data_IF_542693085611
#
_entry.id   IF_542693085611
#
_cell.length_a   1.000
_cell.length_b   1.000
_cell.length_c   1.000
_cell.angle_alpha   90.00
_cell.angle_beta   90.00
_cell.angle_gamma   90.00
#
_symmetry.space_group_name_H-M   'P 1'
#
loop_
_entity.id
_entity.type
_entity.pdbx_description
1 polymer ?
#
# COMPACT_ATOMS: atom_id res chain seq x y z
N UNK A 1 4.62 7.92 3.95
CA UNK A 1 4.12 7.24 2.63
C UNK A 1 4.34 5.65 2.79
N UNK A 2 3.16 4.94 2.27
CA UNK A 2 3.16 3.90 3.08
C UNK A 2 3.02 2.92 1.37
N UNK A 3 3.75 2.08 1.15
CA UNK A 3 3.77 0.85 0.09
C UNK A 3 2.15 -0.18 0.19
N UNK A 4 2.31 -0.71 -1.43
CA UNK A 4 1.92 -1.63 -1.94
C UNK A 4 2.19 -2.95 -0.76
N UNK A 5 1.75 -4.22 -0.43
CA UNK A 5 2.05 -5.17 -0.08
C UNK A 5 1.05 -5.87 0.42
N UNK A 6 0.03 -6.09 -0.29
CA UNK A 6 -1.38 -6.61 -0.17
C UNK A 6 -1.55 -6.76 1.86
N UNK A 7 -2.60 -7.94 2.33
CA UNK A 7 -2.52 -8.46 3.74
C UNK A 7 -1.36 -8.17 4.68
N UNK A 8 -1.00 -8.75 4.19
CA UNK A 8 0.87 -8.62 5.39
C UNK A 8 1.04 -7.71 5.11
N UNK A 9 1.36 -6.48 3.78
CA UNK A 9 1.83 -5.23 3.88
C UNK A 9 0.49 -4.37 5.02
N UNK A 10 -0.44 -4.51 4.94
CA UNK A 10 -1.40 -3.88 5.90
C UNK A 10 -1.14 -3.79 7.15
N UNK A 11 -0.69 -5.48 7.78
CA UNK A 11 -0.37 -5.95 8.55
C UNK A 11 0.82 -5.19 9.68
N UNK A 12 1.87 -5.35 8.03
CA UNK A 12 3.15 -5.14 8.51
C UNK A 12 3.40 -3.69 8.57
N UNK A 13 2.80 -2.67 7.87
CA UNK A 13 3.03 -1.23 8.11
C UNK A 13 2.53 -0.79 9.45
N UNK A 14 1.09 -1.28 9.64
CA UNK A 14 0.13 -1.15 10.77
C UNK A 14 1.12 -1.76 12.05
N UNK A 15 1.76 -2.48 12.29
CA UNK A 15 3.22 -3.04 12.92
C UNK A 15 4.42 -2.46 13.26
N UNK A 16 4.93 -1.78 12.06
CA UNK A 16 5.97 -0.41 11.86
C UNK A 16 5.83 0.90 12.75
N UNK A 17 4.51 0.70 12.25
CA UNK A 17 4.17 2.17 13.22
C UNK A 17 3.89 1.91 14.61
N UNK A 18 3.34 0.96 14.93
CA UNK A 18 3.19 0.59 16.60
C UNK A 18 4.24 0.32 17.07
N UNK A 19 5.53 0.02 16.67
CA UNK A 19 6.30 -0.48 17.07
C UNK A 19 7.72 0.98 17.44
N UNK A 20 7.64 1.42 16.25
CA UNK A 20 8.21 2.95 16.73
C UNK A 20 7.47 3.45 17.73
N UNK A 21 6.22 3.25 17.63
CA UNK A 21 5.45 3.84 19.10
C UNK A 21 6.06 3.66 20.09
N UNK A 22 6.22 2.18 20.08
CA UNK A 22 6.38 1.79 21.69
C UNK A 22 8.40 2.29 22.11
N UNK A 23 8.83 2.54 21.03
CA UNK A 23 10.40 2.89 21.61
C UNK A 23 10.27 4.65 21.28
N UNK A 24 9.67 4.77 20.62
CA UNK A 24 9.86 6.66 20.29
C UNK A 24 8.05 7.15 20.16
N UNK A 25 7.71 7.26 21.35
CA UNK A 25 6.10 8.13 20.60
C UNK A 25 6.32 8.97 19.89
N UNK A 26 7.35 10.35 20.18
CA UNK A 26 7.35 11.08 19.59
C UNK A 26 7.63 11.07 18.10
N UNK A 27 8.55 10.18 17.67
CA UNK A 27 8.84 9.91 16.46
C UNK A 27 7.43 9.06 15.35
N UNK A 28 6.65 8.38 16.17
CA UNK A 28 5.59 7.94 15.99
C UNK A 28 4.74 9.45 15.59
N UNK A 29 3.92 10.09 16.65
CA UNK A 29 3.43 11.50 16.95
C UNK A 29 3.80 12.29 15.39
N UNK A 30 5.02 11.89 14.99
CA UNK A 30 5.57 12.79 13.91
C UNK A 30 5.23 12.27 12.34
N UNK A 31 5.16 11.18 12.28
CA UNK A 31 5.18 10.69 11.36
C UNK A 31 3.72 10.38 11.56
N UNK A 32 2.65 10.71 12.11
CA UNK A 32 0.95 10.44 12.21
C UNK A 32 0.72 11.45 11.65
N UNK A 33 1.28 13.17 11.91
CA UNK A 33 1.15 14.73 11.81
C UNK A 33 1.50 14.87 10.59
N UNK A 34 2.47 14.08 9.47
CA UNK A 34 3.15 14.61 8.36
C UNK A 34 2.05 15.38 7.62
N UNK A 35 2.44 16.15 7.51
CA UNK A 35 1.43 17.24 6.29
C UNK A 35 0.87 16.44 5.18
N UNK A 36 1.47 15.45 4.48
CA UNK A 36 1.23 14.69 3.18
C UNK A 36 1.18 13.18 3.84
N UNK A 37 0.45 12.76 3.43
CA UNK A 37 -0.21 10.64 3.91
C UNK A 37 -0.22 10.23 2.15
N UNK A 38 0.75 9.86 2.00
CA UNK A 38 -0.18 8.74 1.03
C UNK A 38 0.27 7.72 0.47
N UNK A 39 -0.73 6.79 -0.10
CA UNK A 39 -0.79 5.55 0.22
C UNK A 39 -1.23 4.70 -1.39
N UNK A 40 -0.07 3.64 -1.38
CA UNK A 40 -0.43 2.45 -2.69
C UNK A 40 -0.75 1.44 -1.85
N UNK A 41 -1.99 0.84 -2.54
CA UNK A 41 -2.84 -0.06 -2.55
C UNK A 41 -2.72 -0.74 -0.50
N UNK A 42 -2.11 -1.44 -0.12
CA UNK A 42 -1.87 -1.80 1.05
C UNK A 42 -1.84 -0.63 2.24
N UNK A 43 -0.07 0.21 1.74
CA UNK A 43 -0.45 1.76 1.99
C UNK A 43 -1.92 2.52 2.24
N UNK A 44 -2.32 2.31 1.12
CA UNK A 44 -3.95 3.26 0.53
C UNK A 44 -4.77 3.11 1.46
N UNK A 45 -4.93 1.61 2.36
CA UNK A 45 -5.74 1.27 3.50
C UNK A 45 -5.03 1.89 4.75
N UNK A 46 -3.85 1.58 4.80
CA UNK A 46 -3.80 2.49 6.24
C UNK A 46 -3.39 3.58 6.70
N UNK A 47 -2.85 4.51 5.49
CA UNK A 47 -2.73 6.13 5.71
C UNK A 47 -4.30 6.37 5.85
N UNK A 48 -5.47 5.45 5.38
CA UNK A 48 -6.96 6.23 5.56
C UNK A 48 -7.59 5.85 7.49
N UNK A 49 -6.64 4.53 7.40
CA UNK A 49 -6.61 4.02 9.37
C UNK A 49 -6.40 4.97 10.06
N UNK A 50 -5.31 5.24 9.63
CA UNK A 50 -4.24 6.41 10.62
C UNK A 50 -5.33 7.92 10.82
N UNK A 51 -6.06 8.15 9.52
CA UNK A 51 -6.68 9.72 9.45
C UNK A 51 -7.71 9.51 10.18
N UNK A 52 -8.21 8.12 10.92
CA UNK A 52 -9.63 7.88 10.94
C UNK A 52 -9.39 8.36 12.54
N UNK A 53 -8.74 8.64 13.19
CA UNK A 53 -8.75 9.15 14.84
C UNK A 53 -8.91 7.86 16.06
N UNK A 54 -8.67 6.82 15.16
CA UNK A 54 -8.39 5.32 16.30
C UNK A 54 -7.07 5.34 16.00
N UNK A 55 -6.82 5.09 17.43
CA UNK A 55 -5.09 5.08 18.09
C UNK A 55 -4.50 3.53 17.20
N UNK A 56 -3.14 4.23 17.39
CA UNK A 56 -2.19 3.13 16.96
C UNK A 56 -2.62 1.40 17.70
N UNK A 57 -3.00 1.89 18.81
CA UNK A 57 -2.86 0.26 19.38
C UNK A 57 -4.34 -0.21 19.19
N UNK A 58 -5.18 0.82 19.02
CA UNK A 58 -6.75 0.28 18.33
C UNK A 58 -6.80 -0.76 17.08
N UNK A 59 -5.90 0.48 15.88
CA UNK A 59 -5.44 -0.21 14.55
C UNK A 59 -4.73 -2.28 14.88
N UNK A 60 -3.44 -1.86 15.48
CA UNK A 60 -2.88 -2.63 15.98
C UNK A 60 -3.24 -4.16 16.27
N UNK A 61 -3.94 -3.60 17.27
CA UNK A 61 -4.92 -5.01 17.94
C UNK A 61 -6.14 -5.32 16.92
N UNK A 62 -6.26 -4.68 16.28
CA UNK A 62 -7.27 -5.36 15.23
C UNK A 62 -6.45 -5.97 13.58
N UNK A 63 -5.36 -5.95 13.86
CA UNK A 63 -4.69 -6.66 13.39
C UNK A 63 -4.29 -7.95 13.72
N UNK A 64 -4.29 -7.60 14.98
CA UNK A 64 -3.79 -9.32 15.61
C UNK A 64 -4.91 -9.96 15.84
N UNK A 65 -6.28 -9.34 15.74
CA UNK A 65 -7.36 -10.20 16.35
C UNK A 65 -8.17 -11.56 15.46
N UNK A 66 -8.68 -12.21 15.86
CA UNK A 66 -9.48 -13.31 15.37
C UNK A 66 -10.08 -13.00 14.07
N UNK A 67 -10.72 -11.97 14.65
CA UNK A 67 -12.00 -11.71 13.45
C UNK A 67 -11.25 -11.16 12.52
N UNK A 68 -11.67 -11.08 11.11
CA UNK A 68 -11.59 -10.34 9.80
C UNK A 68 -12.76 -10.66 8.85
N UNK A 69 -12.62 -9.41 8.21
CA UNK A 69 -13.50 -9.37 7.13
C UNK A 69 -12.68 -9.51 5.99
N UNK A 70 -11.22 -10.03 5.66
CA UNK A 70 -10.93 -10.72 5.20
C UNK A 70 -11.16 -11.69 4.01
N UNK A 71 -10.89 -11.44 2.92
CA UNK A 71 -11.73 -12.87 1.64
C UNK A 71 -10.16 -12.97 1.42
N UNK A 72 -10.38 -14.47 1.06
CA UNK A 72 -9.28 -15.26 0.37
C UNK A 72 -9.65 -15.04 -1.33
N UNK A 73 -8.32 -14.27 -2.46
CA UNK A 73 -9.15 -14.09 -3.76
C UNK A 73 -8.92 -15.34 -4.02
N UNK A 74 -8.92 -16.78 -3.84
CA UNK A 74 -8.90 -17.77 -4.15
C UNK A 74 -8.39 -17.85 -5.76
N UNK A 75 -7.25 -17.20 -5.58
CA UNK A 75 -6.28 -17.38 -6.92
C UNK A 75 -4.79 -17.76 -6.13
N UNK A 76 -4.30 -18.57 -7.03
CA UNK A 76 -2.73 -19.02 -6.39
C UNK A 76 -1.52 -18.29 -7.10
N UNK A 77 -0.22 -17.72 -6.17
CA UNK A 77 0.36 -17.33 -6.28
C UNK A 77 0.63 -17.26 -7.91
N UNK A 78 0.96 -18.72 -8.43
CA UNK A 78 1.39 -19.14 -9.81
C UNK A 78 0.75 -18.53 -10.62
N UNK A 79 -0.96 -18.76 -10.38
CA UNK A 79 -1.83 -17.67 -11.10
C UNK A 79 -1.48 -16.38 -11.71
N UNK A 80 -1.22 -15.92 -10.98
CA UNK A 80 -1.23 -14.34 -10.76
C UNK A 80 0.33 -14.03 -11.31
N UNK A 81 1.35 -14.93 -11.22
CA UNK A 81 2.41 -14.61 -11.39
C UNK A 81 3.04 -14.75 -13.33
N UNK A 82 1.66 -16.15 -13.76
CA UNK A 82 1.85 -16.58 -15.17
C UNK A 82 1.05 -15.29 -15.91
N UNK A 83 0.00 -14.32 -15.07
CA UNK A 83 -0.69 -13.23 -15.74
C UNK A 83 0.49 -12.16 -15.67
N UNK A 84 0.87 -11.89 -14.84
CA UNK A 84 1.69 -10.69 -14.80
C UNK A 84 2.82 -10.88 -15.87
N UNK A 85 3.66 -12.42 -16.02
CA UNK A 85 4.68 -12.44 -16.89
C UNK A 85 3.89 -12.46 -18.62
N UNK A 86 2.77 -12.85 -18.55
CA UNK A 86 2.08 -12.58 -20.16
C UNK A 86 1.91 -11.57 -20.45
N UNK A 87 1.63 -10.13 -19.40
CA UNK A 87 1.70 -8.82 -19.29
C UNK A 87 3.17 -7.85 -19.53
N UNK A 88 3.91 -8.76 -19.44
CA UNK A 88 4.77 -8.64 -19.50
C UNK A 88 6.18 -9.00 -20.53
N UNK A 89 5.30 -9.46 -21.67
CA UNK A 89 6.32 -10.65 -22.57
C UNK A 89 6.95 -9.92 -24.21
N UNK A 90 6.19 -8.97 -24.10
CA UNK A 90 6.68 -7.92 -25.14
C UNK A 90 8.09 -7.01 -24.95
N UNK A 91 9.34 -7.48 -25.38
CA UNK A 91 10.38 -6.37 -25.18
C UNK A 91 9.98 -5.28 -25.42
N UNK A 92 10.13 -4.80 -26.45
CA UNK A 92 9.47 -3.61 -26.79
C UNK A 92 8.55 -2.53 -26.53
N UNK A 93 7.73 -3.17 -25.08
CA UNK A 93 6.62 -2.40 -24.97
C UNK A 93 6.67 -1.31 -24.15
N UNK A 94 6.40 -0.10 -24.08
CA UNK A 94 6.47 0.92 -23.21
C UNK A 94 5.82 0.47 -22.02
N UNK A 95 6.40 1.17 -20.80
CA UNK A 95 5.74 1.32 -19.49
C UNK A 95 4.31 1.46 -19.28
N UNK A 96 3.55 2.45 -20.21
CA UNK A 96 2.51 2.75 -20.51
C UNK A 96 1.57 1.48 -21.50
N UNK A 97 2.03 0.89 -22.33
CA UNK A 97 1.86 -0.46 -23.00
C UNK A 97 1.39 -1.53 -21.80
N UNK A 98 2.52 -1.60 -21.14
CA UNK A 98 2.57 -2.76 -19.83
C UNK A 98 1.14 -2.71 -18.85
N UNK A 99 1.48 -1.68 -18.75
CA UNK A 99 0.02 -1.33 -17.71
C UNK A 99 -1.09 -1.25 -18.60
N UNK A 100 -1.59 -0.51 -19.70
CA UNK A 100 -2.85 -1.07 -20.21
C UNK A 100 -3.04 -2.45 -20.32
N UNK A 101 -2.03 -3.82 -21.07
CA UNK A 101 -2.01 -5.26 -20.69
C UNK A 101 -2.41 -5.16 -19.34
N UNK A 102 -1.61 -4.59 -18.59
CA UNK A 102 -2.30 -5.46 -17.39
C UNK A 102 -3.87 -5.07 -16.87
N UNK A 103 -4.12 -3.79 -17.16
CA UNK A 103 -5.89 -3.34 -17.61
C UNK A 103 -6.53 -3.97 -17.92
N UNK A 104 -6.04 -4.82 -19.32
CA UNK A 104 -6.74 -5.78 -19.52
C UNK A 104 -7.44 -6.95 -19.61
N UNK A 105 -5.87 -7.47 -18.47
CA UNK A 105 -6.32 -8.45 -18.25
C UNK A 105 -6.90 -8.46 -16.52
N UNK A 106 -6.92 -7.46 -16.05
CA UNK A 106 -8.17 -6.97 -14.66
C UNK A 106 -9.35 -7.07 -15.46
N UNK A 107 -9.46 -6.66 -16.51
CA UNK A 107 -11.09 -6.26 -17.06
C UNK A 107 -11.74 -7.68 -17.49
N UNK A 108 -10.49 -8.52 -18.01
CA UNK A 108 -11.07 -10.47 -18.72
C UNK A 108 -10.87 -11.23 -17.87
N UNK A 109 -9.99 -11.04 -16.49
CA UNK A 109 -10.41 -12.17 -15.50
C UNK A 109 -11.60 -12.20 -14.38
N UNK A 110 -12.25 -13.38 -14.19
CA UNK A 110 -13.45 -13.78 -13.44
C UNK A 110 -12.74 -13.17 -12.27
N UNK A 111 -13.07 -12.74 -11.22
CA UNK A 111 -13.19 -12.33 -9.62
C UNK A 111 -14.52 -12.63 -8.95
N UNK A 112 -14.28 -11.92 -7.75
CA UNK A 112 -15.59 -12.15 -6.71
C UNK A 112 -16.02 -10.45 -7.51
N UNK A 113 -17.49 -10.20 -7.49
CA UNK A 113 -17.94 -9.40 -7.92
C UNK A 113 -17.78 -7.81 -7.06
N UNK A 114 -17.32 -6.75 -7.65
CA UNK A 114 -17.01 -5.13 -7.21
C UNK A 114 -17.86 -5.10 -6.32
N UNK A 115 -19.08 -5.48 -6.02
CA UNK A 115 -19.74 -4.37 -4.46
C UNK A 115 -19.41 -5.68 -3.54
N UNK A 116 -18.75 -6.98 -3.33
CA UNK A 116 -18.56 -7.69 -2.41
C UNK A 116 -16.82 -7.20 -1.73
N UNK A 117 -16.16 -7.05 -2.84
CA UNK A 117 -14.80 -6.36 -3.06
C UNK A 117 -14.94 -4.98 -2.18
N UNK A 118 -15.82 -3.85 -2.56
CA UNK A 118 -15.87 -2.90 -1.97
C UNK A 118 -16.77 -2.79 -0.20
N UNK A 119 -17.44 -4.12 0.32
CA UNK A 119 -17.93 -4.20 1.28
C UNK A 119 -16.61 -4.77 2.11
N UNK A 120 -16.02 -5.34 1.35
CA UNK A 120 -14.66 -5.55 2.73
C UNK A 120 -14.13 -4.19 2.56
N UNK A 121 -13.71 -3.82 1.58
CA UNK A 121 -12.71 -2.56 1.78
C UNK A 121 -13.59 -1.47 2.72
N UNK A 122 -15.04 -0.97 2.57
CA UNK A 122 -15.34 -0.77 3.70
C UNK A 122 -15.27 -1.13 5.03
N UNK A 123 -15.22 -2.67 5.20
CA UNK A 123 -15.00 -2.48 6.40
C UNK A 123 -13.48 -2.69 7.09
N UNK A 124 -12.96 -2.48 6.11
CA UNK A 124 -11.20 -1.73 6.80
C UNK A 124 -11.19 -0.72 7.25
N UNK A 125 -11.93 0.58 7.08
CA UNK A 125 -11.97 1.68 7.01
C UNK A 125 -12.67 2.02 8.33
N UNK A 126 -12.16 2.65 9.37
CA UNK A 126 -13.07 3.26 10.33
C UNK A 126 -14.01 4.17 10.43
N UNK A 127 -13.48 4.84 9.24
CA UNK A 127 -14.20 6.04 8.32
C UNK A 127 -14.28 5.66 7.14
N UNK A 128 -15.18 6.14 6.80
CA UNK A 128 -15.80 6.24 5.26
C UNK A 128 -15.56 7.90 4.52
N UNK A 129 -15.75 9.07 5.14
CA UNK A 129 -15.48 10.46 4.64
C UNK A 129 -13.73 10.14 4.47
N UNK A 130 -13.84 11.55 3.76
CA UNK A 130 -12.23 12.00 3.47
C UNK A 130 -11.67 12.82 4.61
N UNK A 131 -10.30 12.45 5.10
CA UNK A 131 -10.33 13.63 6.45
C UNK A 131 -9.88 15.19 6.31
N UNK A 132 -9.76 15.85 6.81
CA UNK A 132 -9.71 17.39 6.67
C UNK A 132 -7.71 17.29 6.30
N UNK A 133 -7.00 16.46 6.15
CA UNK A 133 -5.59 16.37 6.77
C UNK A 133 -5.17 16.10 4.63
N UNK A 134 -4.22 16.55 4.43
CA UNK A 134 -3.65 15.92 2.95
C UNK A 134 -3.63 14.41 3.06
N UNK A 135 -4.40 13.97 2.09
CA UNK A 135 -4.21 12.53 2.16
C UNK A 135 -4.43 12.02 0.74
N UNK A 136 -3.35 11.47 0.21
CA UNK A 136 -3.38 10.79 -1.50
C UNK A 136 -3.57 9.54 -1.53
N UNK A 137 -3.96 8.65 -2.55
CA UNK A 137 -4.28 7.61 -3.05
C UNK A 137 -4.04 7.06 -4.21
N UNK A 138 -3.31 6.35 -4.66
CA UNK A 138 -2.51 6.20 -5.84
C UNK A 138 -3.52 5.02 -6.66
N UNK A 139 -3.94 5.00 -7.77
CA UNK A 139 -4.63 4.12 -8.61
C UNK A 139 -3.61 4.31 -9.82
N UNK A 140 -4.63 2.94 -10.85
CA UNK A 140 -4.15 2.86 -12.45
C UNK A 140 -5.06 2.92 -13.19
N UNK A 141 -5.44 3.97 -13.90
CA UNK A 141 -6.46 4.02 -15.51
C UNK A 141 -6.24 2.64 -15.98
N UNK A 142 -7.21 1.34 -16.45
CA UNK A 142 -6.96 0.51 -16.80
C UNK A 142 -6.69 0.55 -18.48
N UNK A 143 -7.47 1.47 -19.37
CA UNK A 143 -7.22 2.02 -20.74
C UNK A 143 -6.12 2.87 -20.93
N UNK A 144 -6.00 3.34 -19.82
CA UNK A 144 -4.82 4.33 -20.37
C UNK A 144 -3.16 4.05 -19.57
N UNK A 145 -3.12 2.88 -18.37
CA UNK A 145 -2.20 2.71 -17.98
C UNK A 145 -1.57 4.35 -17.15
N UNK A 146 -2.19 4.89 -16.87
CA UNK A 146 -1.72 6.04 -16.23
C UNK A 146 -1.96 6.20 -15.16
N UNK A 147 -1.18 6.66 -14.18
CA UNK A 147 -1.25 7.04 -12.68
C UNK A 147 -2.28 7.92 -11.97
N UNK A 148 -3.31 7.53 -11.72
CA UNK A 148 -3.73 8.89 -10.69
C UNK A 148 -3.93 8.93 -9.51
N UNK A 149 -3.79 10.11 -8.69
CA UNK A 149 -3.96 9.99 -7.16
C UNK A 149 -5.24 10.78 -7.52
N UNK A 150 -6.13 9.79 -6.19
CA UNK A 150 -7.14 10.50 -5.49
C UNK A 150 -7.14 11.08 -4.08
N UNK A 151 -7.72 12.38 -4.14
CA UNK A 151 -7.78 12.87 -2.71
C UNK A 151 -8.66 13.31 -2.54
N UNK A 152 -9.23 14.53 -1.62
CA UNK A 152 -10.81 15.00 -1.01
C UNK A 152 -11.30 15.26 -1.92
N UNK A 153 -10.38 16.37 -2.93
CA UNK A 153 -10.95 17.12 -3.94
C UNK A 153 -11.58 16.42 -5.51
N UNK A 154 -11.03 15.10 -5.48
CA UNK A 154 -11.18 14.21 -6.63
C UNK A 154 -12.70 14.02 -6.64
N UNK A 155 -13.52 14.44 -5.93
CA UNK A 155 -14.58 14.03 -5.98
C UNK A 155 -15.15 12.21 -6.24
N UNK A 156 -13.95 11.70 -5.39
CA UNK A 156 -14.72 9.97 -5.27
C UNK A 156 -14.79 9.82 -3.78
N UNK A 157 -15.69 9.19 -3.57
CA UNK A 157 -15.88 8.43 -1.83
C UNK A 157 -14.21 7.86 -1.50
N UNK A 158 -13.87 8.04 -0.20
CA UNK A 158 -12.59 7.56 0.22
C UNK A 158 -12.83 5.77 -0.22
N UNK A 159 -13.67 5.16 0.05
CA UNK A 159 -13.79 4.24 -0.02
C UNK A 159 -13.22 3.13 -1.07
N UNK A 160 -13.93 3.97 -2.45
CA UNK A 160 -13.71 3.50 -3.85
C UNK A 160 -12.19 4.07 -4.62
N UNK A 161 -11.85 5.09 -3.99
CA UNK A 161 -10.86 5.39 -3.99
C UNK A 161 -9.43 4.29 -3.08
N UNK A 162 -9.90 3.77 -2.47
CA UNK A 162 -8.76 2.79 -1.39
C UNK A 162 -9.13 1.40 -1.98
N UNK A 163 -10.39 1.42 -2.50
CA UNK A 163 -11.03 0.30 -3.12
C UNK A 163 -9.86 -0.16 -4.72
N UNK A 164 -10.10 1.06 -5.54
CA UNK A 164 -9.39 1.15 -6.51
C UNK A 164 -7.55 1.07 -6.50
N UNK A 165 -7.03 1.47 -5.31
CA UNK A 165 -5.81 1.38 -5.22
C UNK A 165 -5.51 -0.17 -4.81
N UNK A 166 -6.52 -0.97 -4.21
CA UNK A 166 -6.50 -2.39 -3.78
C UNK A 166 -6.78 -2.96 -4.81
N UNK A 167 -6.87 -3.04 -5.93
CA UNK A 167 -7.28 -3.66 -7.26
C UNK A 167 -6.48 -4.82 -8.02
N UNK A 168 -6.16 -5.61 -7.09
CA UNK A 168 -4.78 -6.34 -7.92
C UNK A 168 -5.01 -7.12 -9.15
N UNK A 169 -4.74 -6.60 -10.06
CA UNK A 169 -5.37 -7.76 -11.41
C UNK A 169 -4.67 -9.17 -11.29
N UNK A 170 -6.07 -9.85 -11.86
CA UNK A 170 -6.54 -10.99 -11.79
C UNK A 170 -6.13 -11.69 -10.18
N UNK A 171 -6.84 -10.43 -8.98
CA UNK A 171 -7.29 -11.10 -7.60
C UNK A 171 -8.37 -10.16 -7.79
N UNK A 172 -8.54 -9.23 -7.62
CA UNK A 172 -9.56 -8.19 -7.27
C UNK A 172 -10.20 -7.57 -8.43
N UNK A 173 -11.50 -7.39 -8.57
CA UNK A 173 -12.40 -6.76 -9.97
C UNK A 173 -11.62 -5.26 -9.87
N UNK A 174 -11.09 -4.98 -10.86
CA UNK A 174 -10.92 -3.42 -11.28
C UNK A 174 -12.60 -2.53 -10.73
N UNK A 175 -12.11 -1.14 -10.35
CA UNK A 175 -13.09 -0.67 -9.64
C UNK A 175 -13.37 0.78 -10.72
N UNK A 176 -14.81 0.21 -10.35
CA UNK A 176 -15.57 1.42 -11.63
C UNK A 176 -15.91 3.01 -10.59
N UNK A 177 -15.69 3.71 -11.15
CA UNK A 177 -15.50 5.47 -10.79
C UNK A 177 -15.88 5.96 -11.83
N UNK A 178 -17.26 6.46 -11.84
CA UNK A 178 -17.66 7.37 -13.32
C UNK A 178 -17.83 6.37 -14.23
N UNK A 179 -17.39 6.54 -15.54
CA UNK A 179 -17.22 6.36 -16.76
C UNK A 179 -15.72 5.13 -17.16
N UNK A 180 -15.03 5.34 -15.92
CA UNK A 180 -13.81 4.74 -15.86
C UNK A 180 -13.33 3.35 -14.75
N UNK A 181 -12.55 3.01 -15.32
CA UNK A 181 -12.28 1.80 -14.24
C UNK A 181 -10.75 1.58 -13.93
N UNK A 182 -10.68 1.14 -12.60
CA UNK A 182 -9.17 1.21 -12.01
C UNK A 182 -8.55 0.09 -11.73
N UNK A 183 -7.74 0.12 -11.49
CA UNK A 183 -6.70 -1.29 -11.06
C UNK A 183 -5.55 -0.80 -10.16
N UNK A 184 -5.31 -1.54 -9.04
CA UNK A 184 -4.36 -0.99 -8.36
C UNK A 184 -2.78 -0.45 -8.80
N UNK A 185 -2.31 0.70 -7.43
CA UNK A 185 -1.46 1.56 -8.05
C UNK A 185 -0.17 0.82 -7.83
N UNK A 186 -0.37 -0.18 -7.41
CA UNK A 186 1.11 -0.90 -7.30
C UNK A 186 1.84 -1.63 -8.90
N UNK A 187 0.53 -1.64 -9.82
CA UNK A 187 0.98 -1.62 -11.30
C UNK A 187 1.70 -0.29 -11.57
N UNK A 188 1.91 0.72 -10.90
CA UNK A 188 2.32 2.02 -11.87
C UNK A 188 3.86 1.92 -10.64
N UNK A 189 3.75 1.53 -9.45
CA UNK A 189 4.93 1.32 -8.59
C UNK A 189 4.66 1.11 -7.14
N UNK A 190 5.27 0.39 -6.46
CA UNK A 190 5.00 -0.11 -5.00
C UNK A 190 4.98 0.92 -3.97
N UNK A 191 5.42 1.95 -4.20
CA UNK A 191 5.85 3.14 -3.51
C UNK A 191 5.27 4.22 -4.09
N UNK A 192 5.02 4.49 -5.78
CA UNK A 192 4.88 6.06 -6.41
C UNK A 192 4.92 7.42 -5.47
N UNK A 193 6.18 7.21 -5.37
CA UNK A 193 6.75 8.58 -4.33
C UNK A 193 6.81 9.67 -5.12
N UNK A 194 6.43 9.82 -6.86
CA UNK A 194 6.86 11.11 -7.42
C UNK A 194 5.34 11.60 -7.09
N UNK A 195 4.05 10.72 -5.94
CA UNK A 195 3.11 11.40 -6.45
C UNK A 195 3.36 12.54 -5.06
N UNK A 196 4.37 12.51 -4.54
CA UNK A 196 4.55 13.14 -3.58
C UNK A 196 5.96 14.27 -3.72
N UNK A 197 6.37 14.57 -4.85
CA UNK A 197 7.71 15.67 -5.02
C UNK A 197 7.67 16.75 -4.32
N UNK A 198 6.52 17.13 -4.24
CA UNK A 198 6.05 18.72 -3.75
C UNK A 198 6.36 18.34 -1.97
N UNK A 199 7.20 17.38 -1.86
CA UNK A 199 7.75 17.04 -0.26
C UNK A 199 8.89 17.69 0.10
N UNK A 200 9.32 17.92 1.01
CA UNK A 200 11.01 18.07 1.37
C UNK A 200 11.40 16.66 1.96
N UNK A 201 11.04 16.26 2.68
CA UNK A 201 11.48 14.94 2.94
C UNK A 201 9.81 13.83 2.95
N UNK A 202 10.31 12.55 3.26
CA UNK A 202 9.41 11.31 3.24
C UNK A 202 10.46 10.42 3.96
N UNK A 203 9.37 9.56 5.00
CA UNK A 203 9.85 8.50 5.29
C UNK A 203 9.04 7.37 4.44
N UNK A 204 9.17 6.18 4.26
CA UNK A 204 8.69 5.54 2.95
C UNK A 204 8.52 3.96 3.55
N UNK A 205 7.43 3.31 4.31
CA UNK A 205 7.64 1.82 4.73
C UNK A 205 7.60 0.79 3.13
N UNK A 206 8.30 0.24 2.90
CA UNK A 206 7.71 -0.44 1.93
C UNK A 206 8.01 -2.05 2.39
N UNK A 207 6.75 -2.61 2.30
CA UNK A 207 6.27 -3.95 2.33
C UNK A 207 6.65 -4.99 1.70
N UNK A 208 8.57 -4.83 1.00
CA UNK A 208 8.78 -5.66 0.40
C UNK A 208 10.28 -5.76 0.91
N UNK A 209 11.01 -6.83 -0.10
CA UNK A 209 12.40 -6.63 0.19
C UNK A 209 13.36 -5.31 -0.81
N UNK A 210 14.41 -5.37 -0.27
CA UNK A 210 15.06 -4.15 -1.58
C UNK A 210 15.93 -4.89 -2.38
N UNK A 211 15.81 -5.83 -3.01
CA UNK A 211 15.74 -6.66 -4.21
C UNK A 211 14.78 -6.88 -4.69
N UNK A 212 13.14 -6.66 -4.55
CA UNK A 212 12.14 -6.86 -4.94
C UNK A 212 12.19 -5.98 -6.56
N UNK A 213 11.42 -7.13 -7.25
CA UNK A 213 11.64 -6.85 -8.73
C UNK A 213 10.51 -5.78 -8.83
N UNK A 214 10.59 -4.73 -10.12
CA UNK A 214 9.80 -4.00 -10.20
C UNK A 214 9.48 -3.37 -11.86
N UNK A 215 8.56 -4.38 -12.26
CA UNK A 215 9.10 -4.44 -13.59
C UNK A 215 7.82 -3.63 -14.31
N UNK A 216 7.59 -3.04 -13.68
CA UNK A 216 6.05 -1.39 -14.35
C UNK A 216 7.28 -0.03 -13.86
N UNK A 217 8.27 -0.52 -13.42
CA UNK A 217 8.85 1.20 -13.08
C UNK A 217 9.91 1.11 -12.19
N UNK A 218 10.82 1.80 -11.87
CA UNK A 218 12.24 2.12 -11.30
C UNK A 218 12.58 1.33 -10.50
N UNK A 219 11.61 0.88 -9.17
CA UNK A 219 11.13 0.25 -7.96
C UNK A 219 11.89 1.73 -7.03
N UNK A 220 11.32 0.94 -5.83
CA UNK A 220 11.37 1.78 -4.38
C UNK A 220 12.83 2.35 -4.40
N UNK A 221 14.09 1.37 -4.32
CA UNK A 221 15.22 1.95 -4.02
C UNK A 221 15.65 2.94 -4.55
N UNK A 222 14.97 2.98 -6.00
CA UNK A 222 15.58 3.90 -7.28
C UNK A 222 14.67 4.87 -6.69
N UNK A 223 13.44 5.26 -6.65
CA UNK A 223 12.36 6.14 -6.62
C UNK A 223 12.99 7.04 -5.23
N UNK A 224 12.99 6.30 -4.45
CA UNK A 224 13.47 7.22 -2.79
C UNK A 224 14.69 7.47 -2.94
N UNK A 225 16.33 7.32 -4.01
CA UNK A 225 17.44 7.44 -4.05
C UNK A 225 17.18 8.83 -4.84
N UNK A 226 15.75 9.27 -6.13
CA UNK A 226 15.73 9.74 -6.77
C UNK A 226 14.80 10.99 -6.54
N UNK A 227 14.36 10.80 -5.33
CA UNK A 227 13.45 11.92 -4.41
C UNK A 227 14.13 13.30 -4.52
N UNK A 228 13.30 13.95 -4.59
CA UNK A 228 14.34 15.72 -4.67
C UNK A 228 14.51 16.33 -3.19
N UNK A 229 14.17 15.56 -2.28
CA UNK A 229 14.06 16.01 -0.57
C UNK A 229 14.77 15.05 0.20
N UNK A 230 14.53 14.97 1.46
CA UNK A 230 15.54 14.02 1.88
C UNK A 230 14.17 12.91 2.39
N UNK A 231 15.04 11.43 2.11
CA UNK A 231 13.84 10.34 2.03
C UNK A 231 14.60 9.32 3.18
N UNK A 232 13.74 8.53 3.41
CA UNK A 232 14.26 6.95 4.56
C UNK A 232 12.78 6.20 4.14
N UNK A 233 14.02 4.99 3.79
CA UNK A 233 13.07 3.74 3.37
C UNK A 233 13.04 2.76 4.49
N UNK A 234 12.21 2.70 4.79
CA UNK A 234 11.91 0.98 5.44
C UNK A 234 11.46 -0.09 5.36
N UNK A 235 12.39 -1.26 4.44
CA UNK A 235 12.39 -1.99 3.71
C UNK A 235 11.72 -3.68 4.72
N UNK A 236 10.54 -4.46 4.56
CA UNK A 236 10.71 -5.60 5.06
C UNK A 236 11.91 -5.73 5.17
N UNK A 237 12.75 -7.18 6.08
CA UNK A 237 13.75 -7.54 6.67
C UNK A 237 13.06 -9.00 6.42
N UNK A 238 14.05 -10.21 6.56
CA UNK A 238 14.05 -11.17 5.73
C UNK A 238 13.19 -11.84 7.07
N UNK A 239 13.17 -11.94 8.36
CA UNK A 239 11.88 -12.02 9.13
C UNK A 239 10.81 -11.66 9.09
N UNK A 240 10.42 -10.40 8.44
CA UNK A 240 9.05 -10.02 7.98
C UNK A 240 8.38 -10.65 6.60
N UNK A 241 9.57 -10.79 5.67
CA UNK A 241 9.09 -11.67 4.48
C UNK A 241 9.05 -12.86 4.87
N UNK A 242 9.25 -13.51 5.48
CA UNK A 242 9.34 -14.89 5.93
C UNK A 242 8.09 -15.26 6.37
N UNK A 243 7.30 -14.35 7.11
CA UNK A 243 6.15 -14.69 7.56
C UNK A 243 4.85 -14.02 6.45
N UNK A 244 5.60 -13.43 5.30
CA UNK A 244 4.42 -12.54 4.47
C UNK A 244 4.05 -14.06 3.62
N UNK A 245 4.91 -14.86 3.59
CA UNK A 245 4.77 -15.91 3.13
C UNK A 245 4.82 -16.06 1.27
N UNK A 246 4.56 -17.01 0.42
CA UNK A 246 4.32 -16.46 -1.10
C UNK A 246 3.06 -16.41 -1.67
N UNK A 247 2.52 -15.89 -0.23
CA UNK A 247 0.97 -15.08 -1.37
C UNK A 247 0.90 -14.23 -0.43
N UNK A 248 0.90 -12.62 -0.25
CA UNK A 248 0.83 -11.67 0.51
C UNK A 248 -0.78 -11.03 0.44
N UNK A 249 -1.69 -11.63 -0.23
CA UNK A 249 -2.80 -11.89 -0.15
C UNK A 249 -3.72 -12.76 0.53
N UNK A 250 -2.90 -13.04 1.09
CA UNK A 250 -3.91 -14.83 1.96
C UNK A 250 -3.69 -13.99 3.52
N UNK A 251 -5.35 -14.17 3.74
CA UNK A 251 -5.69 -13.32 4.77
C UNK A 251 -4.81 -14.17 6.39
N UNK A 252 -4.09 -15.53 6.07
CA UNK A 252 -3.29 -15.87 6.99
C UNK A 252 -2.48 -14.95 7.59
N UNK A 253 -1.75 -14.65 6.72
CA UNK A 253 -0.87 -13.51 6.67
C UNK A 253 -0.16 -12.55 8.15
N UNK A 254 -1.91 -11.94 8.00
CA UNK A 254 -2.03 -10.33 8.19
C UNK A 254 -1.31 -10.56 10.34
N UNK A 255 -2.05 -11.39 10.52
CA UNK A 255 -1.37 -11.72 12.04
C UNK A 255 0.24 -11.59 12.59
N UNK A 256 0.86 -12.53 11.94
CA UNK A 256 2.46 -12.67 11.88
C UNK A 256 2.98 -11.67 11.15
N UNK A 257 2.42 -10.67 9.73
CA UNK A 257 3.00 -9.81 9.69
C UNK A 257 3.21 -8.62 10.74
N UNK A 258 1.73 -8.76 11.05
CA UNK A 258 1.89 -7.30 11.94
C UNK A 258 2.91 -7.70 13.29
N UNK A 259 2.77 -8.63 13.71
CA UNK A 259 3.76 -8.74 14.73
C UNK A 259 5.34 -8.78 14.26
N UNK A 260 5.67 -9.26 12.89
CA UNK A 260 6.95 -8.80 12.86
C UNK A 260 7.15 -7.45 12.72
N UNK A 261 6.29 -6.54 11.68
CA UNK A 261 6.17 -5.52 11.82
C UNK A 261 6.67 -4.69 13.17
N UNK A 262 5.71 -4.81 13.98
CA UNK A 262 5.58 -4.07 15.30
C UNK A 262 7.41 -4.42 15.36
N UNK A 263 7.78 -5.37 15.44
CA UNK A 263 9.07 -6.27 16.14
C UNK A 263 10.33 -5.18 15.33
N UNK A 264 10.11 -5.32 13.79
CA UNK A 264 10.75 -4.39 13.38
C UNK A 264 11.14 -2.88 13.62
N UNK A 265 9.54 -2.45 13.81
CA UNK A 265 9.41 -1.01 13.80
C UNK A 265 10.05 -0.65 15.43
N UNK A 266 10.53 -1.42 16.15
CA UNK A 266 10.55 -1.15 17.54
C UNK A 266 12.78 -0.61 17.15
N UNK A 267 12.92 -1.79 16.32
CA UNK A 267 14.59 -1.73 16.03
C UNK A 267 14.57 0.24 15.09
N UNK A 268 13.59 0.00 14.45
CA UNK A 268 14.05 1.02 13.30
C UNK A 268 13.54 2.80 13.91
N UNK A 269 13.05 2.49 15.34
CA UNK A 269 12.87 4.06 16.09
C UNK A 269 13.60 4.60 15.89
N UNK A 270 14.76 4.44 16.40
CA UNK A 270 16.07 5.33 16.38
C UNK A 270 16.18 6.04 15.76
N UNK A 271 16.27 5.10 13.99
CA UNK A 271 16.95 5.60 12.89
C UNK A 271 15.66 6.83 12.51
N UNK A 272 14.44 6.53 12.67
CA UNK A 272 13.50 7.01 12.20
C UNK A 272 13.75 8.75 12.68
N UNK A 273 13.55 8.42 14.16
CA UNK A 273 13.59 9.50 14.93
C UNK A 273 15.10 10.39 14.93
N UNK A 274 16.16 9.51 14.71
CA UNK A 274 17.36 10.61 14.31
C UNK A 274 16.82 11.72 12.97
N UNK A 275 15.82 10.66 11.89
CA UNK A 275 15.74 11.28 9.86
C UNK A 275 15.36 12.31 10.56
N UNK A 276 13.96 12.51 11.36
CA UNK A 276 13.34 13.55 12.09
C UNK A 276 13.43 14.74 13.02
N UNK A 277 15.21 14.52 13.00
CA UNK A 277 15.10 15.36 14.04
C UNK A 277 15.18 15.50 15.54
N UNK A 278 14.67 14.38 16.00
CA UNK A 278 14.04 13.65 17.27
C UNK A 278 15.13 13.19 18.18
N UNK A 279 15.49 14.01 19.18
CA UNK A 279 16.62 13.22 19.85
C UNK A 279 16.10 12.21 20.49
N UNK A 280 16.97 11.41 20.90
CA UNK A 280 16.71 9.84 21.72
C UNK A 280 15.89 10.43 23.01
N UNK A 281 15.28 9.60 23.36
CA UNK A 281 14.43 9.92 24.37
C UNK A 281 15.13 9.48 25.95
#
# INVERSE_FOLDING_TARGET
MLGGGGVAGIGWETGILRGIADESPKAATALLDSDVLLGTSAGSAVVAQICSGWSLEDLFSRQVGETSAEIDPGVGIQTLTDLFLAALSQPDATVAQKRQRMGAVALATETVAESARRSVIAQRLPTHAWPDRELRVTAIDTARGELVVFDRDSGVELVDAVAASCAVPGAWPPVTIGDRRYMDGGIGSTINLDAAKDCDAAVVLVPAGVSAPSPFGPGPVTEIAAFGGRALGLFADDKSLAVFGPNALDPRCRIPSAQAGRTQGRREAAGVGAFLGIGPT
#
